data_IF_786691657293
#
_entry.id   IF_786691657293
#
_cell.length_a   1.000
_cell.length_b   1.000
_cell.length_c   1.000
_cell.angle_alpha   90.00
_cell.angle_beta   90.00
_cell.angle_gamma   90.00
#
_symmetry.space_group_name_H-M   'P 1'
#
loop_
_entity.id
_entity.type
_entity.pdbx_description
1 polymer ?
#
# COMPACT_ATOMS: atom_id res chain seq x y z
N UNK A 1 65.47 -73.03 -36.24
CA UNK A 1 64.46 -72.58 -37.54
C UNK A 1 63.46 -71.59 -37.12
N UNK A 2 63.96 -70.61 -37.33
CA UNK A 2 63.30 -69.50 -37.88
C UNK A 2 61.87 -68.76 -38.43
N UNK A 3 61.03 -67.83 -37.57
CA UNK A 3 60.54 -67.06 -38.69
C UNK A 3 60.45 -66.36 -37.58
N UNK A 4 60.85 -64.83 -38.14
CA UNK A 4 60.58 -63.31 -38.03
C UNK A 4 59.19 -63.00 -38.41
N UNK A 5 58.13 -62.37 -37.43
CA UNK A 5 57.38 -61.45 -38.47
C UNK A 5 57.06 -59.87 -37.77
N UNK A 6 57.26 -59.02 -38.52
CA UNK A 6 56.93 -57.56 -38.83
C UNK A 6 55.70 -57.56 -38.14
N UNK A 7 55.32 -56.58 -37.25
CA UNK A 7 54.30 -56.26 -36.78
C UNK A 7 54.32 -54.38 -37.11
N UNK A 8 53.39 -53.94 -38.10
CA UNK A 8 52.85 -52.38 -37.95
C UNK A 8 52.43 -51.77 -36.94
N UNK A 9 52.84 -50.60 -36.81
CA UNK A 9 52.38 -49.85 -35.59
C UNK A 9 51.36 -48.94 -36.07
N UNK A 10 49.84 -48.78 -36.39
CA UNK A 10 49.34 -47.76 -36.89
C UNK A 10 48.67 -47.20 -35.65
N UNK A 11 48.92 -45.53 -35.78
CA UNK A 11 48.84 -44.51 -34.70
C UNK A 11 47.81 -44.01 -35.64
N UNK A 12 46.35 -44.08 -35.07
CA UNK A 12 44.76 -43.79 -34.83
C UNK A 12 45.14 -41.95 -34.06
N UNK A 13 44.83 -41.62 -34.63
CA UNK A 13 44.88 -39.73 -34.28
C UNK A 13 43.30 -39.51 -33.49
N UNK A 14 43.24 -39.66 -32.55
CA UNK A 14 41.81 -39.02 -31.79
C UNK A 14 42.07 -37.66 -31.97
N UNK A 15 40.75 -37.12 -32.87
CA UNK A 15 40.31 -35.68 -32.97
C UNK A 15 39.36 -35.63 -31.83
N UNK A 16 39.55 -35.41 -30.49
CA UNK A 16 39.17 -34.28 -29.71
C UNK A 16 38.08 -33.50 -30.02
N UNK A 17 36.78 -33.77 -30.68
CA UNK A 17 35.83 -32.86 -30.63
C UNK A 17 35.44 -31.89 -29.10
N UNK A 18 35.88 -30.71 -28.96
CA UNK A 18 35.13 -30.11 -28.14
C UNK A 18 33.77 -29.35 -28.31
N UNK A 19 32.68 -30.40 -27.84
CA UNK A 19 31.26 -29.73 -27.69
C UNK A 19 31.46 -28.44 -26.23
N UNK A 20 31.47 -27.57 -26.77
CA UNK A 20 31.41 -26.19 -26.05
C UNK A 20 29.39 -26.38 -25.22
N UNK A 21 29.70 -26.75 -23.48
CA UNK A 21 28.27 -26.69 -22.62
C UNK A 21 28.00 -25.14 -22.93
N UNK A 22 27.40 -24.74 -23.84
CA UNK A 22 26.48 -23.86 -23.63
C UNK A 22 25.84 -23.63 -22.29
N UNK A 23 26.36 -23.17 -20.81
CA UNK A 23 25.84 -22.39 -19.86
C UNK A 23 24.32 -22.16 -20.17
N UNK A 24 23.21 -22.90 -19.86
CA UNK A 24 21.99 -22.27 -19.96
C UNK A 24 22.00 -21.30 -19.01
N UNK A 25 21.76 -20.34 -19.26
CA UNK A 25 21.37 -19.31 -17.73
C UNK A 25 20.09 -19.75 -17.71
N UNK A 26 19.95 -20.29 -16.64
CA UNK A 26 19.01 -20.15 -15.61
C UNK A 26 17.82 -19.29 -15.39
N UNK A 27 16.56 -19.26 -16.04
CA UNK A 27 15.50 -18.27 -15.46
C UNK A 27 15.58 -17.43 -14.02
N UNK A 28 15.66 -16.50 -13.48
CA UNK A 28 15.38 -16.22 -12.21
C UNK A 28 14.73 -17.07 -11.61
N UNK A 29 14.94 -17.49 -10.54
CA UNK A 29 13.64 -18.19 -9.54
C UNK A 29 12.48 -17.29 -9.71
N UNK A 30 10.86 -17.76 -10.02
CA UNK A 30 9.92 -17.26 -9.79
C UNK A 30 9.76 -16.12 -8.24
N UNK A 31 9.23 -15.16 -8.31
CA UNK A 31 9.12 -14.32 -7.15
C UNK A 31 8.50 -15.35 -6.24
N UNK A 32 9.23 -16.06 -4.97
CA UNK A 32 8.78 -16.31 -3.71
C UNK A 32 7.94 -16.16 -2.86
N UNK A 33 7.29 -14.81 -3.37
CA UNK A 33 6.92 -14.37 -2.14
C UNK A 33 5.15 -14.91 -1.82
N UNK A 34 5.13 -14.92 -0.95
CA UNK A 34 3.21 -15.82 -0.86
C UNK A 34 2.60 -14.96 -1.50
N UNK A 35 1.40 -15.53 -2.84
CA UNK A 35 0.59 -14.93 -3.34
C UNK A 35 -0.44 -14.18 -2.21
N UNK A 36 -1.22 -13.16 -1.52
CA UNK A 36 -2.23 -13.21 -0.87
C UNK A 36 -3.18 -13.39 -1.44
N UNK A 37 -4.31 -13.68 0.17
CA UNK A 37 -5.37 -14.47 0.01
C UNK A 37 -6.68 -13.34 0.30
N UNK A 38 -6.05 -12.99 1.31
CA UNK A 38 -6.85 -11.47 1.85
C UNK A 38 -6.15 -10.06 1.78
N UNK A 39 -7.19 -9.56 1.58
CA UNK A 39 -6.99 -7.90 1.44
C UNK A 39 -7.68 -7.15 2.81
N UNK A 40 -7.02 -6.51 3.90
CA UNK A 40 -7.79 -5.80 4.78
C UNK A 40 -7.40 -4.52 4.44
N UNK A 41 -8.79 -3.64 3.97
CA UNK A 41 -9.10 -2.05 3.91
C UNK A 41 -9.07 -1.14 4.94
N UNK A 42 -7.70 -0.55 4.93
CA UNK A 42 -8.25 0.39 6.27
C UNK A 42 -8.36 2.37 5.89
N UNK A 43 -9.83 2.86 6.06
CA UNK A 43 -10.12 3.88 5.84
C UNK A 43 -9.53 4.69 5.98
N UNK A 44 -9.12 5.97 5.92
CA UNK A 44 -8.69 7.49 6.40
C UNK A 44 -9.42 8.54 7.60
N UNK A 45 -8.86 9.22 8.00
CA UNK A 45 -9.95 10.46 8.76
C UNK A 45 -11.36 11.23 7.63
N UNK A 46 -12.12 11.26 8.12
CA UNK A 46 -13.35 12.28 7.77
C UNK A 46 -14.08 11.14 6.53
N UNK A 47 -13.09 9.92 6.76
CA UNK A 47 -14.06 8.80 6.22
C UNK A 47 -14.60 7.48 7.03
N UNK A 48 -15.38 6.58 6.26
CA UNK A 48 -15.59 5.58 6.93
C UNK A 48 -15.24 4.18 5.25
N UNK A 49 -15.66 2.83 6.16
CA UNK A 49 -14.95 1.91 5.43
C UNK A 49 -16.02 2.07 3.83
N UNK A 50 -17.25 2.81 3.69
CA UNK A 50 -17.50 2.57 2.43
C UNK A 50 -17.46 3.19 1.78
N UNK A 51 -15.77 4.34 1.61
CA UNK A 51 -15.39 4.76 0.89
C UNK A 51 -14.65 3.77 0.06
N UNK A 52 -14.14 2.64 0.31
CA UNK A 52 -13.94 1.24 -0.41
C UNK A 52 -14.89 0.25 -1.50
N UNK A 53 -16.00 0.70 -1.35
CA UNK A 53 -16.89 0.21 -2.15
C UNK A 53 -16.84 -0.04 -3.82
N UNK A 54 -16.18 1.05 -4.18
CA UNK A 54 -15.92 0.88 -5.73
C UNK A 54 -14.50 0.10 -6.03
N UNK A 55 -13.54 -0.04 -5.08
CA UNK A 55 -12.23 -0.58 -5.03
C UNK A 55 -12.79 -2.32 -4.70
N UNK A 56 -13.23 -2.46 -3.90
CA UNK A 56 -13.97 -4.27 -3.53
C UNK A 56 -14.58 -4.92 -4.53
N UNK A 57 -15.22 -4.55 -5.39
CA UNK A 57 -15.60 -5.03 -6.00
C UNK A 57 -14.46 -5.69 -7.27
N UNK A 58 -13.47 -5.06 -7.57
CA UNK A 58 -12.15 -5.61 -8.29
C UNK A 58 -11.44 -6.47 -8.13
N UNK A 59 -11.26 -6.47 -6.17
CA UNK A 59 -10.16 -7.45 -5.81
C UNK A 59 -11.58 -8.68 -5.70
N UNK A 60 -12.46 -8.43 -5.44
CA UNK A 60 -13.03 -9.77 -5.35
C UNK A 60 -13.37 -10.93 -6.63
N UNK A 61 -13.65 -10.25 -7.56
CA UNK A 61 -13.39 -10.85 -8.88
C UNK A 61 -11.87 -11.51 -8.88
N UNK A 62 -11.27 -10.79 -8.42
CA UNK A 62 -10.05 -11.87 -9.04
C UNK A 62 -9.19 -12.84 -7.38
N UNK A 63 -10.50 -13.26 -6.90
CA UNK A 63 -10.70 -14.59 -5.77
C UNK A 63 -9.97 -13.81 -4.25
N UNK A 64 -9.77 -12.29 -4.49
CA UNK A 64 -9.65 -12.18 -3.21
C UNK A 64 -10.93 -12.20 -1.62
N UNK A 65 -10.57 -12.70 -0.89
CA UNK A 65 -11.34 -12.33 0.54
C UNK A 65 -10.70 -11.00 1.05
N UNK A 66 -11.88 -10.10 1.27
CA UNK A 66 -11.50 -8.48 1.15
C UNK A 66 -12.90 -8.12 2.44
N UNK A 67 -11.68 -7.51 3.80
CA UNK A 67 -12.46 -6.95 4.40
C UNK A 67 -11.75 -5.64 4.91
N UNK A 68 -12.78 -4.67 5.40
CA UNK A 68 -13.15 -3.22 5.65
C UNK A 68 -13.04 -3.07 6.93
N UNK A 69 -12.11 -2.43 7.55
CA UNK A 69 -11.87 -2.13 8.96
C UNK A 69 -12.87 -0.30 9.01
N UNK A 70 -13.17 -1.02 10.48
CA UNK A 70 -13.98 0.47 10.62
C UNK A 70 -14.04 1.12 12.09
N UNK A 71 -12.61 1.52 11.97
CA UNK A 71 -11.76 2.44 12.61
C UNK A 71 -12.51 3.81 13.61
N UNK A 72 -12.53 3.49 14.54
CA UNK A 72 -13.16 4.66 15.30
C UNK A 72 -12.82 5.82 15.32
N UNK A 73 -11.62 6.44 14.58
CA UNK A 73 -11.24 7.35 14.33
C UNK A 73 -11.14 8.63 15.53
N UNK A 74 -10.80 7.84 16.99
CA UNK A 74 -10.43 8.20 18.59
C UNK A 74 -9.20 8.84 18.76
N UNK A 75 -8.25 7.11 18.57
CA UNK A 75 -6.87 7.61 18.76
C UNK A 75 -6.08 6.34 17.82
N UNK A 76 -4.73 6.60 18.05
CA UNK A 76 -4.33 5.61 17.23
C UNK A 76 -3.81 4.48 17.68
N UNK A 77 -4.11 4.07 18.72
CA UNK A 77 -3.98 3.05 19.39
C UNK A 77 -5.32 2.08 19.61
N UNK A 78 -6.46 2.84 19.36
CA UNK A 78 -7.72 2.02 19.11
C UNK A 78 -7.94 1.74 17.41
N UNK A 79 -7.55 2.13 16.69
CA UNK A 79 -8.08 2.38 15.27
C UNK A 79 -7.03 1.23 14.86
N UNK A 80 -5.89 0.98 15.74
CA UNK A 80 -4.78 0.28 15.14
C UNK A 80 -5.29 -1.16 16.14
N UNK A 81 -5.77 -1.47 17.13
CA UNK A 81 -6.77 -2.56 17.70
C UNK A 81 -7.79 -2.92 16.69
N UNK A 82 -8.85 -2.26 16.02
CA UNK A 82 -9.68 -2.81 14.90
C UNK A 82 -8.91 -2.75 13.54
N UNK A 83 -7.44 -2.02 13.24
CA UNK A 83 -6.83 -3.14 12.48
C UNK A 83 -6.74 -4.72 12.71
N UNK A 84 -5.90 -5.06 14.34
CA UNK A 84 -5.62 -6.17 14.50
C UNK A 84 -6.64 -7.12 14.40
N UNK A 85 -7.47 -6.38 15.27
CA UNK A 85 -8.81 -7.25 14.89
C UNK A 85 -9.43 -7.92 13.79
N UNK A 86 -9.21 -7.34 12.83
CA UNK A 86 -9.65 -7.52 11.48
C UNK A 86 -8.62 -8.52 10.89
N UNK A 87 -7.32 -8.25 11.23
CA UNK A 87 -6.19 -8.86 11.01
C UNK A 87 -6.40 -10.08 10.94
N UNK A 88 -6.70 -10.40 12.60
CA UNK A 88 -6.76 -11.67 13.36
C UNK A 88 -8.12 -12.79 12.39
N UNK A 89 -8.72 -12.45 12.03
CA UNK A 89 -10.33 -13.09 10.75
C UNK A 89 -9.74 -13.92 9.78
N UNK A 90 -8.55 -13.00 9.08
CA UNK A 90 -8.05 -13.70 7.81
C UNK A 90 -6.90 -14.98 8.32
N UNK A 91 -7.35 -15.91 7.04
CA UNK A 91 -6.71 -16.78 7.53
C UNK A 91 -5.64 -16.98 6.47
N UNK A 92 -4.48 -16.64 6.48
CA UNK A 92 -3.23 -16.37 5.79
C UNK A 92 -2.42 -15.67 5.34
N UNK A 93 -2.24 -15.10 4.05
CA UNK A 93 -1.11 -14.41 3.47
C UNK A 93 -2.15 -13.32 3.30
N UNK A 94 -2.01 -11.62 3.64
CA UNK A 94 -2.98 -10.84 3.44
C UNK A 94 -2.16 -9.71 3.44
N UNK A 95 -2.58 -8.64 1.83
CA UNK A 95 -2.54 -7.28 1.50
C UNK A 95 -3.18 -6.52 3.08
N UNK A 96 -2.34 -5.55 3.33
CA UNK A 96 -2.73 -4.21 4.43
C UNK A 96 -2.77 -2.90 3.42
N UNK A 97 -3.86 -2.64 3.04
CA UNK A 97 -3.82 -1.15 2.11
C UNK A 97 -4.91 -0.45 2.98
N UNK A 98 -3.83 0.85 3.03
CA UNK A 98 -4.34 1.85 4.08
C UNK A 98 -4.87 3.28 2.96
N UNK A 99 -5.52 4.07 3.13
CA UNK A 99 -5.54 5.09 2.50
C UNK A 99 -5.77 6.76 4.01
N UNK A 100 -4.86 7.37 3.12
CA UNK A 100 -4.75 8.72 3.99
C UNK A 100 -3.99 8.34 5.73
N UNK A 101 -4.55 8.73 6.41
CA UNK A 101 -4.49 8.49 7.90
C UNK A 101 -4.28 7.51 8.23
N UNK A 102 -4.66 6.42 7.52
CA UNK A 102 -4.49 4.96 8.03
C UNK A 102 -3.17 4.37 7.10
N UNK A 103 -2.42 5.35 6.66
CA UNK A 103 -1.47 4.99 6.53
C UNK A 103 0.02 4.14 7.48
N UNK A 104 -0.60 5.31 9.03
CA UNK A 104 -0.05 5.20 10.04
C UNK A 104 -0.08 3.98 10.83
N UNK A 105 -1.84 4.00 10.32
CA UNK A 105 -2.36 2.28 11.12
C UNK A 105 -0.90 1.01 10.43
N UNK A 106 -1.25 1.80 9.18
CA UNK A 106 -0.94 0.07 8.43
C UNK A 106 1.08 0.48 8.89
N UNK A 107 2.12 1.37 8.91
CA UNK A 107 2.85 1.44 9.68
C UNK A 107 3.67 0.63 10.81
N UNK A 108 2.38 0.76 11.83
CA UNK A 108 2.18 0.03 12.95
C UNK A 108 1.57 -1.19 12.88
N UNK A 109 0.64 -1.64 12.39
CA UNK A 109 0.36 -3.05 12.52
C UNK A 109 1.09 -4.09 11.78
N UNK A 110 1.27 -3.62 10.19
CA UNK A 110 1.81 -4.34 9.48
C UNK A 110 3.02 -4.72 9.37
N UNK A 111 3.60 -5.29 10.97
CA UNK A 111 4.32 -6.14 11.28
C UNK A 111 4.26 -7.40 11.78
N UNK A 112 2.47 -7.40 11.26
CA UNK A 112 1.96 -8.51 11.84
C UNK A 112 2.48 -9.96 10.55
N UNK A 113 2.57 -11.25 10.95
CA UNK A 113 3.67 -11.82 10.32
C UNK A 113 2.52 -12.38 9.02
N UNK A 114 0.99 -12.20 9.18
CA UNK A 114 0.02 -12.82 8.23
C UNK A 114 0.25 -11.44 6.75
N UNK A 115 0.61 -10.47 7.32
CA UNK A 115 0.48 -8.91 6.38
C UNK A 115 1.77 -9.38 5.67
N UNK A 116 1.84 -9.79 4.33
CA UNK A 116 2.82 -10.26 3.09
C UNK A 116 2.99 -8.81 2.36
N UNK A 117 2.48 -7.45 2.07
CA UNK A 117 2.38 -6.38 1.38
C UNK A 117 2.04 -5.21 1.94
N UNK A 118 2.44 -4.03 2.03
CA UNK A 118 1.92 -2.69 2.17
C UNK A 118 1.45 -1.86 1.35
N UNK A 119 0.23 -1.34 1.13
CA UNK A 119 -0.26 -0.54 -0.05
C UNK A 119 -0.95 1.27 0.55
N UNK A 120 -0.49 1.79 0.39
CA UNK A 120 -0.33 3.41 1.34
C UNK A 120 -1.23 3.77 -0.54
N UNK A 121 -1.87 4.86 -0.23
CA UNK A 121 -2.95 5.27 -1.00
C UNK A 121 -2.72 6.67 -0.38
N UNK A 122 -2.15 8.42 -0.86
CA UNK A 122 -2.47 8.65 -0.74
C UNK A 122 -2.27 9.38 0.83
N UNK A 123 -1.48 8.64 1.53
CA UNK A 123 -1.80 8.08 2.54
C UNK A 123 0.15 8.57 3.60
N UNK A 124 -0.10 8.53 4.98
CA UNK A 124 0.89 9.02 5.79
C UNK A 124 1.77 7.28 6.02
N UNK A 125 2.64 8.20 5.88
CA UNK A 125 4.05 6.63 6.11
C UNK A 125 4.92 7.07 7.14
N UNK A 126 4.62 7.50 8.22
CA UNK A 126 5.80 7.95 9.27
C UNK A 126 6.77 6.56 9.45
N UNK A 127 8.00 7.36 9.91
CA UNK A 127 9.29 6.07 11.20
C UNK A 127 8.39 5.83 12.54
N UNK A 128 9.32 4.73 12.62
CA UNK A 128 9.07 4.41 14.44
C UNK A 128 9.42 5.73 15.02
N UNK A 129 8.31 6.42 16.15
CA UNK A 129 8.83 7.30 16.68
C UNK A 129 8.81 8.55 16.12
N UNK A 130 8.41 8.47 14.76
CA UNK A 130 8.45 9.95 14.23
C UNK A 130 7.39 11.05 14.18
N UNK A 131 7.43 12.27 14.17
CA UNK A 131 6.60 13.20 14.52
C UNK A 131 6.10 13.64 12.92
N UNK A 132 5.02 12.79 13.02
CA UNK A 132 4.10 13.26 11.50
C UNK A 132 3.53 14.26 11.13
N UNK A 133 3.54 15.41 12.40
CA UNK A 133 3.01 17.01 11.89
C UNK A 133 4.14 17.87 12.49
N UNK A 134 5.46 17.17 12.91
CA UNK A 134 6.70 18.13 12.44
C UNK A 134 7.44 17.78 11.08
N UNK A 135 6.82 16.57 10.59
CA UNK A 135 7.34 16.48 9.01
C UNK A 135 6.35 17.11 8.02
N UNK A 136 5.17 16.92 8.15
CA UNK A 136 4.09 17.76 7.22
C UNK A 136 4.66 19.30 7.40
N UNK A 137 4.62 19.76 8.49
CA UNK A 137 5.32 21.61 8.49
C UNK A 137 6.29 22.07 7.25
N UNK A 138 6.87 20.99 7.22
CA UNK A 138 8.31 20.93 6.08
C UNK A 138 7.88 21.66 4.29
N UNK A 139 6.45 20.61 4.70
CA UNK A 139 5.92 21.42 3.34
C UNK A 139 4.54 21.92 3.46
N UNK A 140 4.17 22.83 2.16
CA UNK A 140 3.22 23.64 2.18
C UNK A 140 2.30 23.49 2.49
N UNK A 141 1.58 23.97 3.75
CA UNK A 141 -0.09 23.68 4.07
C UNK A 141 -1.28 23.15 3.34
N UNK A 142 -1.84 22.47 3.33
CA UNK A 142 -2.58 21.91 2.21
C UNK A 142 -4.16 22.51 2.65
N UNK A 143 -4.95 22.94 1.34
CA UNK A 143 -5.98 23.64 1.70
C UNK A 143 -7.40 23.04 2.19
N UNK A 144 -7.59 21.93 2.33
CA UNK A 144 -8.34 20.98 3.30
C UNK A 144 -8.29 21.04 4.65
N UNK A 145 -6.84 21.88 5.28
CA UNK A 145 -6.80 22.03 6.69
C UNK A 145 -7.72 23.30 7.03
N UNK A 146 -7.51 24.61 5.84
CA UNK A 146 -8.61 25.42 6.66
C UNK A 146 -9.88 25.48 6.51
N UNK A 147 -10.63 24.42 6.45
CA UNK A 147 -11.62 24.10 6.43
C UNK A 147 -12.45 22.87 7.26
N UNK A 148 -11.52 22.80 8.36
CA UNK A 148 -11.65 22.01 9.41
C UNK A 148 -12.98 22.42 10.27
N UNK A 149 -14.24 22.15 10.71
CA UNK A 149 -14.94 22.33 11.30
C UNK A 149 -14.85 21.72 12.60
N UNK A 150 -14.41 21.76 14.13
CA UNK A 150 -14.51 21.59 15.23
C UNK A 150 -15.94 21.68 16.06
N UNK A 151 -15.77 20.87 17.06
CA UNK A 151 -17.21 21.28 17.54
C UNK A 151 -16.97 20.89 19.16
N UNK A 152 -17.67 21.39 19.94
CA UNK A 152 -17.54 21.64 21.63
C UNK A 152 -17.12 20.59 22.05
N UNK A 153 -17.34 18.88 21.70
CA UNK A 153 -17.26 17.87 22.31
C UNK A 153 -15.94 17.06 22.08
N UNK A 154 -14.97 18.00 21.34
CA UNK A 154 -13.47 17.45 21.36
C UNK A 154 -13.49 16.46 19.86
N UNK A 155 -14.69 16.67 18.60
CA UNK A 155 -14.53 16.07 17.47
C UNK A 155 -14.21 17.18 16.38
N UNK A 156 -13.73 16.40 15.37
CA UNK A 156 -13.56 17.61 14.16
C UNK A 156 -13.97 16.97 12.82
N UNK A 157 -14.82 17.81 11.93
CA UNK A 157 -14.95 16.94 10.56
C UNK A 157 -14.69 18.04 9.51
N UNK A 158 -14.45 17.72 8.22
CA UNK A 158 -14.56 18.80 7.09
C UNK A 158 -15.79 19.20 6.70
N UNK A 159 -16.04 20.50 6.80
CA UNK A 159 -17.00 21.69 5.97
C UNK A 159 -17.33 20.76 4.96
N UNK A 160 -18.61 21.01 3.98
CA UNK A 160 -18.84 21.18 2.97
C UNK A 160 -17.94 21.52 1.71
N UNK A 161 -17.77 22.27 1.93
CA UNK A 161 -16.98 23.02 0.90
C UNK A 161 -15.53 23.09 0.96
N UNK A 162 -15.22 22.50 1.87
CA UNK A 162 -13.68 21.72 1.81
C UNK A 162 -13.71 20.20 1.75
N UNK A 163 -15.07 19.22 2.26
CA UNK A 163 -14.96 18.11 1.27
C UNK A 163 -15.22 17.99 -0.07
N UNK A 164 -15.97 18.73 -0.94
CA UNK A 164 -15.91 18.35 -2.06
C UNK A 164 -15.26 19.53 -2.90
N UNK A 165 -14.31 20.37 -2.43
CA UNK A 165 -13.14 21.20 -3.33
C UNK A 165 -11.86 20.87 -3.14
N UNK A 166 -11.79 20.11 -1.75
CA UNK A 166 -10.05 20.05 -1.65
C UNK A 166 -9.79 18.67 -0.91
N UNK A 167 -10.98 17.60 -0.40
CA UNK A 167 -10.91 16.13 -0.36
C UNK A 167 -11.18 15.12 -1.60
N UNK A 168 -12.68 15.56 -2.23
CA UNK A 168 -13.37 14.84 -2.96
C UNK A 168 -13.38 15.66 -4.50
N UNK A 169 -12.33 16.77 -4.92
CA UNK A 169 -12.85 17.42 -6.04
C UNK A 169 -13.13 16.95 -7.45
N UNK A 170 -12.62 15.64 -7.99
CA UNK A 170 -12.38 14.61 -8.80
C UNK A 170 -13.64 13.39 -9.10
N UNK A 171 -13.95 13.65 -7.62
CA UNK A 171 -15.42 12.78 -7.44
C UNK A 171 -17.25 13.32 -8.15
N UNK A 172 -17.76 12.48 -8.59
CA UNK A 172 -18.90 13.14 -8.92
C UNK A 172 -19.48 13.64 -7.94
N UNK A 173 -20.28 14.52 -8.61
CA UNK A 173 -20.63 16.16 -6.84
C UNK A 173 -21.75 14.75 -6.17
N UNK A 174 -22.78 14.39 -6.90
CA UNK A 174 -23.44 13.56 -6.05
C UNK A 174 -23.00 12.38 -5.40
N UNK A 175 -21.90 11.61 -5.42
CA UNK A 175 -21.03 10.88 -4.69
C UNK A 175 -20.21 11.53 -3.54
N UNK A 176 -19.60 12.69 -4.18
CA UNK A 176 -19.21 13.22 -3.18
C UNK A 176 -19.82 14.44 -2.14
N UNK A 177 -20.85 14.65 -2.05
CA UNK A 177 -21.71 15.03 -1.38
C UNK A 177 -22.34 13.74 -0.23
N UNK A 178 -22.58 12.64 -0.57
CA UNK A 178 -23.02 11.62 -0.24
C UNK A 178 -21.99 10.75 0.98
N UNK A 179 -20.52 11.00 0.02
CA UNK A 179 -19.48 10.88 0.82
C UNK A 179 -19.27 11.66 2.58
N UNK A 180 -19.34 12.67 1.90
CA UNK A 180 -19.31 14.01 2.90
C UNK A 180 -20.39 13.81 4.37
N UNK A 181 -21.86 13.79 3.63
CA UNK A 181 -22.61 13.51 5.14
C UNK A 181 -22.22 12.38 5.86
N UNK A 182 -21.89 11.13 5.58
CA UNK A 182 -21.43 9.76 6.01
C UNK A 182 -20.10 9.99 6.79
N UNK A 183 -19.26 11.18 6.60
CA UNK A 183 -17.86 11.42 6.87
C UNK A 183 -17.76 11.00 8.44
N UNK A 184 -16.75 10.25 9.09
CA UNK A 184 -16.43 9.62 10.01
C UNK A 184 -15.37 11.04 10.84
N UNK A 185 -16.66 11.59 11.93
CA UNK A 185 -15.55 12.51 12.80
C UNK A 185 -14.67 12.00 13.61
N UNK A 186 -13.62 12.96 13.60
CA UNK A 186 -12.32 12.64 14.16
C UNK A 186 -12.20 13.20 15.44
N UNK A 187 -11.90 12.61 16.24
CA UNK A 187 -11.43 13.23 17.95
C UNK A 187 -10.20 14.23 17.75
N UNK A 188 -9.85 15.28 18.69
CA UNK A 188 -8.55 15.91 18.70
C UNK A 188 -7.27 15.10 19.12
N UNK A 189 -7.56 13.86 19.43
CA UNK A 189 -6.48 13.03 19.89
C UNK A 189 -5.70 12.49 19.01
N UNK A 190 -6.55 11.96 18.05
CA UNK A 190 -6.47 11.51 16.92
C UNK A 190 -4.60 11.03 16.07
N UNK A 191 -4.62 12.41 16.19
CA UNK A 191 -3.23 12.91 15.67
C UNK A 191 -2.17 13.06 16.33
N UNK A 192 -2.57 13.12 17.86
CA UNK A 192 -1.34 13.19 18.89
C UNK A 192 -0.23 11.61 18.98
N UNK A 193 -0.65 10.33 18.64
CA UNK A 193 -0.16 8.87 18.57
C UNK A 193 0.64 9.15 17.45
N UNK A 194 2.09 8.31 17.87
CA UNK A 194 3.20 8.21 17.22
C UNK A 194 3.45 5.99 16.98
N UNK A 195 3.68 5.97 15.60
CA UNK A 195 3.88 4.74 15.55
C UNK A 195 5.12 4.30 16.45
N UNK A 196 5.44 3.30 17.15
CA UNK A 196 6.38 2.01 17.55
C UNK A 196 6.92 1.58 16.70
N UNK A 197 6.47 1.05 15.33
CA UNK A 197 7.29 0.67 14.33
C UNK A 197 6.80 1.20 12.96
N UNK A 198 7.67 0.64 12.12
CA UNK A 198 8.18 0.91 10.95
C UNK A 198 7.71 0.24 9.75
N UNK A 199 6.66 -0.92 9.72
CA UNK A 199 6.28 -2.11 8.91
C UNK A 199 6.84 -1.69 7.61
N UNK A 200 6.92 -0.06 7.01
CA UNK A 200 7.47 -0.81 5.62
C UNK A 200 8.61 -0.53 5.66
N UNK A 201 9.55 -0.99 6.60
CA UNK A 201 11.00 -0.93 6.42
C UNK A 201 11.08 -2.51 6.30
N UNK A 202 10.63 -3.57 6.19
CA UNK A 202 10.68 -5.19 6.10
C UNK A 202 9.86 -5.58 5.31
N UNK A 203 8.89 -4.83 4.87
CA UNK A 203 8.16 -5.84 3.93
C UNK A 203 8.16 -4.46 2.76
N UNK A 204 7.64 -5.57 1.59
CA UNK A 204 7.21 -4.99 -0.12
C UNK A 204 6.30 -3.83 0.59
N UNK A 205 6.36 -3.02 -0.26
CA UNK A 205 5.73 -1.37 0.07
C UNK A 205 5.23 -0.90 -1.32
N UNK A 206 4.27 -0.66 -1.73
CA UNK A 206 3.65 0.30 -2.34
C UNK A 206 2.70 1.13 -2.21
N UNK A 207 2.94 1.96 -3.36
CA UNK A 207 2.05 3.02 -3.00
C UNK A 207 1.89 4.37 -4.18
N UNK A 208 0.72 4.85 -4.04
CA UNK A 208 -0.19 5.49 -5.01
C UNK A 208 -0.21 6.70 -4.40
N UNK A 209 0.29 7.83 -5.17
CA UNK A 209 0.08 9.08 -4.78
C UNK A 209 -0.55 9.56 -5.50
N UNK A 210 -1.72 10.99 -5.18
CA UNK A 210 -2.16 11.49 -5.82
C UNK A 210 -1.82 13.08 -6.23
N UNK A 211 -1.42 12.87 -7.36
CA UNK A 211 -1.32 14.35 -7.48
C UNK A 211 -1.74 15.47 -7.59
N UNK A 212 -3.09 15.55 -7.56
CA UNK A 212 -3.93 16.65 -7.22
C UNK A 212 -4.33 16.72 -5.54
N UNK A 213 -3.43 16.30 -4.85
CA UNK A 213 -4.22 16.04 -3.16
C UNK A 213 -4.17 17.41 -2.62
N UNK A 214 -5.02 17.55 -2.04
CA UNK A 214 -5.00 19.36 -1.37
C UNK A 214 -5.35 18.76 -0.43
N UNK A 215 -5.45 17.66 1.04
CA UNK A 215 -5.26 17.48 2.04
C UNK A 215 -4.09 16.98 3.00
N UNK A 216 -3.44 16.18 1.86
CA UNK A 216 -1.66 15.84 2.00
C UNK A 216 -0.91 16.44 0.81
N UNK A 217 0.30 16.82 1.16
CA UNK A 217 0.74 17.71 -0.16
C UNK A 217 1.49 16.70 -0.77
N UNK A 218 0.83 16.57 -2.12
CA UNK A 218 1.79 15.30 -3.09
C UNK A 218 3.18 15.21 -3.09
N UNK A 219 4.39 16.30 -2.95
CA UNK A 219 5.72 16.43 -2.69
C UNK A 219 5.95 15.42 -1.64
N UNK A 220 5.09 15.98 -0.14
CA UNK A 220 4.92 14.88 0.83
C UNK A 220 4.54 13.36 0.77
N UNK A 221 4.40 12.91 0.15
CA UNK A 221 3.68 11.54 -0.50
C UNK A 221 5.09 11.76 -1.26
N UNK A 222 6.06 12.05 -2.11
CA UNK A 222 6.74 11.09 -2.91
C UNK A 222 7.56 11.09 -1.96
N UNK A 223 8.03 11.78 -1.00
CA UNK A 223 9.17 11.24 -0.57
C UNK A 223 8.69 10.54 0.93
N UNK A 224 7.59 10.45 1.37
CA UNK A 224 7.45 9.41 1.81
C UNK A 224 7.30 7.70 0.93
N UNK A 225 6.62 7.77 -0.29
CA UNK A 225 6.89 6.96 -0.89
C UNK A 225 8.23 6.42 -1.53
N UNK A 226 9.31 7.53 -1.62
CA UNK A 226 11.35 7.08 -1.97
C UNK A 226 11.95 6.90 -0.51
N UNK A 227 11.55 7.26 0.33
CA UNK A 227 12.12 6.87 1.90
C UNK A 227 12.09 5.13 2.11
N UNK A 228 10.48 5.08 1.26
CA UNK A 228 10.10 3.49 1.81
C UNK A 228 10.95 2.45 0.52
N UNK A 229 11.31 3.11 -0.54
CA UNK A 229 11.33 2.60 -1.86
C UNK A 229 10.62 1.45 -1.97
N UNK A 230 9.04 2.43 -2.26
CA UNK A 230 8.03 1.29 -2.26
C UNK A 230 7.67 1.84 -3.87
N UNK A 231 6.98 0.14 -4.43
CA UNK A 231 6.81 0.52 -5.54
C UNK A 231 5.64 1.88 -6.61
N UNK A 232 5.84 2.82 -6.73
CA UNK A 232 5.26 4.11 -6.58
C UNK A 232 4.37 4.16 -8.14
N UNK A 233 3.17 4.72 -7.93
CA UNK A 233 2.31 5.15 -9.08
C UNK A 233 1.62 6.29 -8.63
N UNK A 234 1.75 7.48 -9.79
CA UNK A 234 1.35 8.73 -9.69
C UNK A 234 -0.03 8.54 -9.94
N UNK A 235 -1.52 8.74 -9.60
CA UNK A 235 -2.70 9.08 -9.91
C UNK A 235 -3.28 10.63 -10.43
N UNK A 236 -3.61 10.48 -11.28
CA UNK A 236 -4.31 11.99 -11.88
C UNK A 236 -5.42 12.23 -10.85
N UNK A 237 -5.44 12.47 -9.67
CA UNK A 237 -6.33 12.62 -8.85
C UNK A 237 -6.56 13.38 -7.12
N UNK A 238 -7.29 13.32 -6.57
CA UNK A 238 -8.04 14.13 -5.52
C UNK A 238 -7.34 13.19 -4.44
N UNK A 239 -7.42 13.72 -2.81
CA UNK A 239 -7.27 13.20 -2.24
C UNK A 239 -7.71 11.43 -1.81
N UNK A 240 -9.21 11.62 -2.75
CA UNK A 240 -10.01 10.44 -2.61
C UNK A 240 -9.74 9.35 -3.68
N UNK A 241 -8.67 9.51 -3.95
CA UNK A 241 -8.43 8.40 -5.49
C UNK A 241 -8.77 7.31 -5.06
N UNK A 242 -8.85 6.85 -3.76
CA UNK A 242 -9.76 5.05 -4.18
C UNK A 242 -11.20 5.13 -4.25
N UNK A 243 -11.99 6.62 -4.73
CA UNK A 243 -13.27 6.41 -5.00
C UNK A 243 -13.45 6.96 -6.43
N UNK A 244 -12.60 7.90 -6.53
CA UNK A 244 -11.94 8.64 -8.49
C UNK A 244 -10.80 7.70 -9.41
N UNK A 245 -10.13 6.69 -8.91
CA UNK A 245 -9.16 6.12 -9.84
C UNK A 245 -9.70 4.48 -8.85
N UNK A 246 -10.86 3.97 -8.58
CA UNK A 246 -10.73 2.98 -7.98
C UNK A 246 -10.57 2.06 -8.47
N UNK A 247 -10.12 1.29 -10.06
CA UNK A 247 -10.08 0.57 -10.74
C UNK A 247 -8.06 0.96 -10.76
N UNK A 248 -7.46 2.08 -10.94
CA UNK A 248 -6.39 1.74 -10.58
C UNK A 248 -6.00 1.34 -9.16
N UNK A 249 -6.31 2.25 -8.26
CA UNK A 249 -6.15 1.56 -6.52
C UNK A 249 -5.88 -0.32 -6.32
N UNK A 250 -6.90 -0.87 -7.06
CA UNK A 250 -7.48 -1.97 -6.69
C UNK A 250 -6.64 -2.88 -8.25
N UNK A 251 -6.06 -2.26 -9.66
CA UNK A 251 -4.63 -2.90 -10.13
C UNK A 251 -3.03 -2.59 -8.99
N UNK A 252 -3.45 -1.78 -8.14
CA UNK A 252 -1.99 -1.74 -7.82
C UNK A 252 -2.17 -2.84 -6.02
N UNK A 253 -3.63 -3.06 -5.67
CA UNK A 253 -3.42 -3.47 -4.57
C UNK A 253 -3.17 -5.42 -5.07
N UNK A 254 -4.07 -5.88 -6.07
CA UNK A 254 -3.82 -6.83 -6.89
C UNK A 254 -2.68 -7.39 -7.49
N UNK A 255 -1.70 -6.34 -8.00
CA UNK A 255 -0.29 -6.37 -7.68
C UNK A 255 0.87 -6.69 -6.57
N UNK A 256 -0.01 -5.70 -5.48
CA UNK A 256 0.77 -6.29 -3.97
C UNK A 256 0.63 -7.67 -3.80
N UNK A 257 -0.94 -7.73 -4.03
CA UNK A 257 -1.26 -9.53 -3.76
C UNK A 257 -0.54 -10.61 -4.51
N UNK A 258 0.05 -10.42 -5.31
CA UNK A 258 0.86 -11.61 -6.33
C UNK A 258 -0.33 -12.26 -7.67
N UNK A 259 -1.50 -11.49 -7.76
CA UNK A 259 -2.49 -12.41 -8.17
C UNK A 259 -3.15 -12.05 -9.72
#
# INVERSE_FOLDING_TARGET
MDRRSFAAALTLGSAAALFGARSASAAPPPDSSPRARNVVLVHGAYADGSCWSDVIPYLQARGLNVASVQNPLRTLDEDCDFARRTLALMDGPTVLAAHSYSGIIATEVGVDPKVTALVYIAARAPDAGEDYTALAAQYPTPPASAGLVKGADGYAQLSESAFLNDFAQDVAPARARALCTVQGRISDELFNGRTTQAAWRDKPTFYAVSKNDRTINPDLERFMANRMNAKTTELDASHLSIVSKAREVADLIIEAAGV
#
